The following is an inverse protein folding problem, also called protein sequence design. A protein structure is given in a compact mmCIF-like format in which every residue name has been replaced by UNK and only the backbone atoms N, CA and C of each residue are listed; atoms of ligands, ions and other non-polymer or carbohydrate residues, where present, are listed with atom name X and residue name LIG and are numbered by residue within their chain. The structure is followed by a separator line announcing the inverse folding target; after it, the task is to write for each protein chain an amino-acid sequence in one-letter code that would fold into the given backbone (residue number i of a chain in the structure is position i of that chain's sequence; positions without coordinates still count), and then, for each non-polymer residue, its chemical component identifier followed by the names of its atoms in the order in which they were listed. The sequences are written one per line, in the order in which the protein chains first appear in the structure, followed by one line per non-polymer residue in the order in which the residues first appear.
data_IF_676086843339
#
_entry.id   IF_676086843339
#
_cell.length_a   1.000
_cell.length_b   1.000
_cell.length_c   1.000
_cell.angle_alpha   90.00
_cell.angle_beta   90.00
_cell.angle_gamma   90.00
#
_symmetry.space_group_name_H-M   'P 1'
#
loop_
_entity.id
_entity.type
_entity.pdbx_description
1 polymer ?
#
# COMPACT_ATOMS: atom_id res chain seq x y z
N UNK A 1 55.89 24.80 18.45
CA UNK A 1 56.52 25.23 19.79
C UNK A 1 55.05 25.64 20.26
N UNK A 2 54.89 24.09 21.31
CA UNK A 2 54.37 24.11 22.67
C UNK A 2 53.25 24.52 22.28
N UNK A 3 52.18 24.11 23.27
CA UNK A 3 51.67 23.10 24.25
C UNK A 3 50.83 23.73 25.24
N UNK A 4 50.13 22.82 25.99
CA UNK A 4 49.28 22.42 26.58
C UNK A 4 48.53 22.76 27.27
N UNK A 5 47.12 22.21 27.70
CA UNK A 5 46.84 21.38 28.64
C UNK A 5 46.03 21.90 29.78
N UNK A 6 45.21 21.97 29.96
CA UNK A 6 44.22 20.75 30.81
C UNK A 6 43.59 21.24 31.76
N UNK A 7 42.39 20.40 31.81
CA UNK A 7 41.75 19.65 33.05
C UNK A 7 40.68 20.56 33.19
N UNK A 8 39.42 20.73 34.05
CA UNK A 8 38.87 18.76 34.24
C UNK A 8 37.54 18.98 35.10
N UNK A 9 36.71 18.29 35.42
CA UNK A 9 36.34 17.66 36.27
C UNK A 9 34.93 17.85 36.74
N UNK A 10 34.01 17.40 36.71
CA UNK A 10 33.04 16.15 37.34
C UNK A 10 32.19 17.44 38.38
N UNK A 11 31.26 17.40 38.04
CA UNK A 11 30.09 16.58 39.39
C UNK A 11 28.69 16.67 39.05
N UNK A 12 27.82 15.29 38.67
CA UNK A 12 26.61 15.26 39.48
C UNK A 12 26.82 15.03 40.47
N UNK A 13 26.01 15.22 41.52
CA UNK A 13 24.07 14.44 41.03
C UNK A 13 23.19 15.47 42.09
N UNK A 14 21.95 15.02 41.70
CA UNK A 14 20.77 14.57 42.33
C UNK A 14 19.64 15.65 42.71
N UNK A 15 18.41 15.17 42.55
CA UNK A 15 17.28 14.32 43.04
C UNK A 15 16.28 15.34 43.68
N UNK A 16 14.84 14.52 43.56
CA UNK A 16 13.86 14.92 43.68
C UNK A 16 13.17 16.03 43.17
N UNK A 17 11.66 16.51 43.40
CA UNK A 17 10.66 15.45 43.24
C UNK A 17 9.44 15.59 42.67
N UNK A 18 8.42 14.50 42.44
CA UNK A 18 7.13 14.85 42.36
C UNK A 18 6.34 15.92 42.16
N UNK A 19 5.47 15.52 41.30
CA UNK A 19 4.19 15.70 41.72
C UNK A 19 3.11 15.55 40.13
N UNK A 20 2.43 14.40 40.37
CA UNK A 20 1.24 14.71 39.47
C UNK A 20 0.06 14.84 40.37
N UNK A 21 -0.99 15.78 39.69
CA UNK A 21 -1.80 14.88 38.96
C UNK A 21 -2.32 15.15 37.50
N UNK A 22 -3.04 14.24 36.50
CA UNK A 22 -4.48 14.09 36.38
C UNK A 22 -5.10 14.66 35.25
N UNK A 23 -5.31 14.70 34.22
CA UNK A 23 -6.48 14.92 33.96
C UNK A 23 -6.79 13.70 31.96
N UNK A 24 -7.13 13.27 32.17
CA UNK A 24 -8.23 12.54 31.39
C UNK A 24 -8.16 13.29 30.17
N UNK A 25 -7.64 12.69 29.05
CA UNK A 25 -8.39 13.06 27.33
C UNK A 25 -8.14 11.69 26.83
N UNK A 26 -9.49 11.58 26.65
CA UNK A 26 -9.71 9.81 25.66
C UNK A 26 -9.52 10.70 24.89
N UNK A 27 -8.54 10.17 23.73
CA UNK A 27 -8.92 9.72 22.16
C UNK A 27 -9.49 8.40 22.24
N UNK A 28 -10.87 8.06 21.66
CA UNK A 28 -11.10 6.66 21.73
C UNK A 28 -10.97 6.53 20.48
N UNK A 29 -9.66 5.84 19.79
CA UNK A 29 -9.90 5.52 18.57
C UNK A 29 -10.32 4.17 18.15
N UNK A 30 -11.50 4.25 18.42
CA UNK A 30 -12.08 3.39 17.71
C UNK A 30 -12.18 2.87 16.23
N UNK A 31 -11.13 2.34 15.65
CA UNK A 31 -11.18 1.75 14.73
C UNK A 31 -11.95 0.83 14.14
N UNK A 32 -13.03 0.76 14.18
CA UNK A 32 -14.54 0.41 13.90
C UNK A 32 -14.11 -0.79 12.83
N UNK A 33 -14.02 -2.21 12.88
CA UNK A 33 -13.81 -2.98 12.01
C UNK A 33 -15.00 -2.85 10.84
N UNK A 34 -14.27 -3.05 9.10
CA UNK A 34 -15.65 -2.23 8.74
C UNK A 34 -16.67 -3.46 8.79
N UNK A 35 -18.02 -2.59 8.76
CA UNK A 35 -19.16 -3.72 9.36
C UNK A 35 -19.78 -4.37 7.79
N UNK A 36 -19.71 -5.37 7.80
CA UNK A 36 -20.15 -5.86 6.75
C UNK A 36 -21.78 -5.67 6.01
N UNK A 37 -21.55 -4.29 5.32
CA UNK A 37 -22.66 -4.05 5.04
C UNK A 37 -23.18 -3.77 3.55
N UNK A 38 -24.29 -2.70 3.06
CA UNK A 38 -24.79 -2.15 2.28
C UNK A 38 -24.17 -2.38 0.93
N UNK A 39 -25.01 -2.56 -0.15
CA UNK A 39 -24.25 -2.49 -1.57
C UNK A 39 -23.97 -1.11 -1.74
N UNK A 40 -23.38 -0.58 -2.59
CA UNK A 40 -22.52 0.73 -2.98
C UNK A 40 -23.33 1.60 -3.53
N UNK A 41 -23.87 2.76 -3.21
CA UNK A 41 -24.66 3.25 -3.24
C UNK A 41 -24.59 3.87 -4.72
N UNK A 42 -25.73 3.72 -5.75
CA UNK A 42 -25.68 4.49 -7.21
C UNK A 42 -24.92 5.16 -7.74
N UNK A 43 -24.66 6.12 -6.77
CA UNK A 43 -23.37 7.45 -7.16
C UNK A 43 -22.17 6.89 -7.53
N UNK A 44 -21.81 6.03 -5.78
CA UNK A 44 -20.44 5.57 -5.48
C UNK A 44 -20.03 4.19 -7.12
N UNK A 45 -21.66 3.44 -7.45
CA UNK A 45 -21.24 2.37 -8.50
C UNK A 45 -20.56 3.13 -9.49
N UNK A 46 -21.66 4.37 -9.87
CA UNK A 46 -21.73 5.42 -11.08
C UNK A 46 -19.83 6.16 -11.41
N UNK A 47 -19.86 6.52 -9.98
CA UNK A 47 -18.22 7.12 -10.78
C UNK A 47 -17.25 5.69 -10.21
N UNK A 48 -17.26 4.51 -9.77
CA UNK A 48 -16.29 3.46 -9.63
C UNK A 48 -16.80 2.88 -11.46
N UNK A 49 -17.52 2.49 -12.07
CA UNK A 49 -17.55 2.15 -13.72
C UNK A 49 -16.65 3.42 -14.39
N UNK A 50 -17.19 4.39 -13.86
CA UNK A 50 -16.61 5.76 -14.71
C UNK A 50 -15.33 5.37 -15.09
N UNK A 51 -14.94 5.11 -13.85
CA UNK A 51 -12.83 4.80 -13.63
C UNK A 51 -12.74 3.77 -14.25
N UNK A 52 -13.31 2.90 -14.15
CA UNK A 52 -13.23 1.65 -14.52
C UNK A 52 -13.17 1.09 -16.31
N UNK A 53 -14.40 1.92 -16.63
CA UNK A 53 -14.08 2.33 -18.01
C UNK A 53 -13.65 3.36 -18.56
N UNK A 54 -12.89 4.13 -18.11
CA UNK A 54 -11.92 5.10 -18.55
C UNK A 54 -10.54 3.93 -18.93
N UNK A 55 -10.01 3.19 -18.01
CA UNK A 55 -9.05 2.31 -18.10
C UNK A 55 -9.34 1.58 -19.04
N UNK A 56 -10.57 0.01 -18.60
CA UNK A 56 -10.59 -0.85 -19.72
C UNK A 56 -10.82 -0.42 -21.49
N UNK A 57 -11.95 0.04 -21.36
CA UNK A 57 -12.69 0.20 -22.63
C UNK A 57 -11.68 1.36 -23.54
N UNK A 58 -11.60 3.06 -23.39
CA UNK A 58 -11.22 3.82 -23.43
C UNK A 58 -9.55 3.85 -23.44
N UNK A 59 -8.94 3.01 -22.43
CA UNK A 59 -7.21 3.00 -22.70
C UNK A 59 -6.71 4.16 -22.22
N UNK A 60 -7.25 5.28 -21.40
CA UNK A 60 -7.15 6.50 -20.55
C UNK A 60 -6.38 5.94 -19.28
N UNK A 61 -5.26 5.64 -19.50
CA UNK A 61 -5.36 4.79 -17.81
C UNK A 61 -4.91 6.69 -17.20
N UNK A 62 -4.58 7.38 -17.93
CA UNK A 62 -4.23 8.84 -16.63
C UNK A 62 -5.62 9.80 -16.62
N UNK A 63 -6.72 9.72 -17.43
CA UNK A 63 -7.94 9.57 -16.73
C UNK A 63 -8.15 8.51 -15.93
N UNK A 64 -8.33 7.62 -15.91
CA UNK A 64 -8.64 6.54 -14.80
C UNK A 64 -7.68 6.58 -13.84
N UNK A 65 -6.35 7.34 -13.58
CA UNK A 65 -5.95 7.14 -12.27
C UNK A 65 -6.71 8.36 -11.31
N UNK A 66 -6.83 9.30 -12.71
CA UNK A 66 -7.48 10.36 -11.53
C UNK A 66 -8.85 10.56 -10.87
N UNK A 67 -9.59 9.59 -12.10
CA UNK A 67 -11.18 9.29 -11.42
C UNK A 67 -11.24 8.38 -10.06
N UNK A 68 -10.28 7.20 -9.90
CA UNK A 68 -10.05 6.33 -9.09
C UNK A 68 -9.43 7.14 -7.85
N UNK A 69 -8.53 7.78 -7.86
CA UNK A 69 -8.12 8.89 -6.94
C UNK A 69 -9.39 9.52 -6.50
N UNK A 70 -9.82 10.40 -7.29
CA UNK A 70 -11.40 11.23 -6.80
C UNK A 70 -12.37 10.79 -5.87
N UNK A 71 -12.82 8.95 -6.23
CA UNK A 71 -13.27 8.07 -5.83
C UNK A 71 -13.03 7.76 -4.43
N UNK A 72 -11.35 7.27 -4.27
CA UNK A 72 -10.96 6.69 -3.12
C UNK A 72 -11.16 8.15 -1.72
N UNK A 73 -10.44 9.39 -2.57
CA UNK A 73 -11.05 10.32 -1.32
C UNK A 73 -12.65 10.43 -1.05
N UNK A 74 -13.30 10.36 -1.80
CA UNK A 74 -15.16 10.62 -1.85
C UNK A 74 -15.55 9.03 -0.96
N UNK A 75 -15.14 8.24 -1.09
CA UNK A 75 -15.96 7.28 -0.78
C UNK A 75 -14.29 6.22 0.46
N UNK A 76 -13.90 6.84 1.05
CA UNK A 76 -12.75 5.64 1.35
C UNK A 76 -13.05 4.12 2.29
N UNK A 77 -14.24 4.56 2.59
CA UNK A 77 -15.10 3.39 3.36
C UNK A 77 -15.55 1.94 2.52
N UNK A 78 -16.16 2.35 1.31
CA UNK A 78 -16.44 1.78 -0.07
C UNK A 78 -15.85 0.36 0.39
N UNK A 79 -17.05 -0.42 -0.42
CA UNK A 79 -16.67 -1.74 -0.24
C UNK A 79 -16.08 -1.98 -1.46
N UNK A 80 -15.90 -1.29 -2.30
CA UNK A 80 -15.20 -1.09 -3.99
C UNK A 80 -13.82 -0.62 -3.47
N UNK A 81 -13.69 0.14 -2.38
CA UNK A 81 -12.25 0.72 -2.10
C UNK A 81 -10.74 0.26 -2.58
N UNK A 82 -11.21 -1.67 -2.37
CA UNK A 82 -9.78 -2.55 -2.91
C UNK A 82 -9.79 -2.81 -4.32
N UNK A 83 -10.93 -2.83 -4.60
CA UNK A 83 -10.68 -2.58 -6.19
C UNK A 83 -10.41 -1.41 -7.04
N UNK A 84 -10.55 -0.66 -6.18
CA UNK A 84 -10.49 0.94 -6.62
C UNK A 84 -8.75 0.83 -6.64
N UNK A 85 -8.34 0.84 -5.20
CA UNK A 85 -6.73 0.95 -4.93
C UNK A 85 -6.07 -0.04 -5.96
N UNK A 86 -6.79 -1.42 -6.29
CA UNK A 86 -5.75 -2.26 -7.49
C UNK A 86 -6.02 -1.83 -9.11
N UNK A 87 -7.02 -0.83 -9.14
CA UNK A 87 -7.31 -0.36 -10.40
C UNK A 87 -6.18 0.68 -10.80
N UNK A 88 -6.45 1.39 -9.35
CA UNK A 88 -5.49 3.11 -9.51
C UNK A 88 -3.96 2.47 -9.60
N UNK A 89 -3.48 1.46 -9.05
CA UNK A 89 -2.52 0.81 -9.09
C UNK A 89 -2.10 0.66 -10.82
N UNK A 90 -3.07 -0.21 -11.41
CA UNK A 90 -3.02 -0.51 -12.68
C UNK A 90 -2.75 0.84 -13.66
N UNK A 91 -3.63 1.42 -13.20
CA UNK A 91 -3.73 2.45 -14.24
C UNK A 91 -2.04 3.62 -14.10
N UNK A 92 -2.01 3.66 -13.03
CA UNK A 92 -0.41 3.52 -12.44
C UNK A 92 0.79 3.18 -13.20
N UNK A 93 0.60 1.74 -13.04
CA UNK A 93 1.55 0.72 -13.92
C UNK A 93 1.55 0.69 -15.37
N UNK A 94 0.22 1.52 -15.76
CA UNK A 94 0.04 1.45 -17.59
C UNK A 94 0.49 2.39 -18.13
N UNK A 95 1.06 3.45 -16.73
CA UNK A 95 2.01 5.04 -17.14
C UNK A 95 3.28 4.77 -16.97
N UNK A 96 3.71 3.80 -17.01
CA UNK A 96 4.62 3.41 -16.10
C UNK A 96 5.36 4.00 -14.72
N UNK A 97 4.73 4.73 -13.88
CA UNK A 97 4.52 4.84 -13.41
C UNK A 97 4.76 4.14 -11.46
N UNK A 98 5.83 3.24 -12.08
CA UNK A 98 6.06 2.41 -11.26
C UNK A 98 5.67 2.38 -9.40
N UNK A 99 6.33 3.52 -9.05
CA UNK A 99 5.99 3.91 -7.63
C UNK A 99 5.36 4.24 -7.32
N UNK A 100 4.16 4.66 -7.67
CA UNK A 100 2.90 5.19 -7.73
C UNK A 100 2.03 4.02 -7.87
N UNK A 101 2.23 3.23 -8.45
CA UNK A 101 1.29 1.36 -8.68
C UNK A 101 1.75 1.19 -7.13
N UNK A 102 2.91 0.72 -7.03
CA UNK A 102 3.58 -0.15 -5.90
C UNK A 102 2.88 0.91 -4.33
N UNK A 103 3.07 1.92 -4.13
CA UNK A 103 2.25 3.02 -3.23
C UNK A 103 0.65 2.15 -3.20
N UNK A 104 0.15 2.55 -4.58
CA UNK A 104 -1.61 1.85 -4.42
C UNK A 104 -1.43 0.27 -4.06
N UNK A 105 -1.05 -0.41 -4.63
CA UNK A 105 -0.63 -1.94 -3.83
C UNK A 105 -0.43 -1.69 -3.03
N UNK A 106 0.87 -1.49 -2.27
CA UNK A 106 0.55 -1.33 -1.13
C UNK A 106 -0.30 -0.93 0.25
N UNK A 107 -1.29 -0.18 -0.04
CA UNK A 107 -2.32 0.31 0.71
C UNK A 107 -3.40 -0.46 0.74
N UNK A 108 -3.52 -1.38 -0.56
CA UNK A 108 -4.58 -2.28 -0.57
C UNK A 108 -4.08 -3.84 0.02
N UNK A 109 -2.62 -3.95 -0.28
CA UNK A 109 -2.08 -4.97 0.95
C UNK A 109 -2.03 -4.68 2.37
N UNK A 110 -1.99 -3.84 2.69
CA UNK A 110 -1.60 -2.91 4.27
C UNK A 110 -3.12 -3.18 4.78
N UNK A 111 -3.97 -2.43 4.14
CA UNK A 111 -5.97 -2.19 4.66
C UNK A 111 -6.35 -3.42 4.29
N UNK A 112 -6.59 -3.40 3.30
CA UNK A 112 -7.32 -4.68 2.70
C UNK A 112 -6.25 -6.29 2.32
N UNK A 113 -5.73 -7.01 3.10
CA UNK A 113 -5.25 -7.95 2.90
C UNK A 113 -6.28 -9.04 2.47
N UNK A 114 -7.43 -9.27 3.29
CA UNK A 114 -8.28 -10.44 3.22
C UNK A 114 -9.23 -10.36 1.77
N UNK A 115 -8.67 -8.90 0.66
CA UNK A 115 -9.48 -8.88 -0.21
C UNK A 115 -9.15 -9.54 -1.28
N UNK A 116 -10.48 -10.13 -2.19
CA UNK A 116 -9.94 -10.88 -3.47
C UNK A 116 -9.31 -10.60 -4.67
N UNK A 117 -8.55 -9.12 -4.17
CA UNK A 117 -7.61 -8.40 -4.91
C UNK A 117 -6.13 -8.23 -4.24
N UNK A 118 -6.14 -9.03 -3.17
CA UNK A 118 -4.94 -8.95 -2.98
C UNK A 118 -4.06 -9.91 -3.19
N UNK A 119 -4.08 -11.45 -3.68
CA UNK A 119 -3.22 -11.82 -4.68
C UNK A 119 -2.38 -11.19 -5.50
N UNK A 120 -3.56 -10.38 -6.63
CA UNK A 120 -3.37 -9.90 -7.84
C UNK A 120 -2.06 -8.90 -7.74
N UNK A 121 -2.80 -7.78 -6.31
CA UNK A 121 -2.08 -6.77 -5.67
C UNK A 121 -0.67 -7.21 -5.71
N UNK A 122 -0.34 -7.91 -5.07
CA UNK A 122 1.31 -8.60 -4.52
C UNK A 122 1.57 -8.82 -5.63
N UNK A 123 1.10 -9.73 -6.34
CA UNK A 123 2.22 -10.17 -7.46
C UNK A 123 2.40 -8.94 -8.64
N UNK A 124 1.53 -8.20 -8.55
CA UNK A 124 2.03 -6.65 -9.52
C UNK A 124 2.94 -6.16 -8.85
N UNK A 125 2.47 -5.87 -7.27
CA UNK A 125 4.31 -5.47 -6.39
C UNK A 125 5.23 -5.84 -6.98
N UNK A 126 5.20 -7.17 -6.81
CA UNK A 126 6.60 -7.67 -7.77
C UNK A 126 6.74 -7.03 -8.90
N UNK A 127 6.17 -7.09 -10.14
CA UNK A 127 6.09 -6.45 -11.60
C UNK A 127 6.79 -5.55 -11.14
N UNK A 128 6.31 -4.31 -10.44
CA UNK A 128 6.37 -3.40 -10.54
C UNK A 128 8.18 -3.11 -9.80
N UNK A 129 8.35 -3.98 -8.98
CA UNK A 129 9.82 -3.65 -8.73
C UNK A 129 11.06 -4.19 -9.73
N UNK A 130 10.68 -5.20 -10.37
CA UNK A 130 11.49 -5.59 -11.49
C UNK A 130 11.27 -4.44 -12.53
N UNK A 131 10.44 -3.88 -13.10
CA UNK A 131 10.55 -2.64 -13.70
C UNK A 131 11.31 -1.64 -12.93
N UNK A 132 11.35 -1.23 -11.88
CA UNK A 132 12.55 -0.14 -11.24
C UNK A 132 13.62 -0.31 -10.97
N UNK A 133 14.03 -1.89 -11.61
CA UNK A 133 15.29 -2.54 -11.54
C UNK A 133 15.53 -3.45 -10.41
N UNK A 134 15.04 -3.35 -9.35
CA UNK A 134 14.52 -4.10 -7.70
C UNK A 134 14.90 -5.46 -7.68
N UNK A 135 15.77 -5.97 -8.59
CA UNK A 135 15.42 -7.36 -8.72
C UNK A 135 15.16 -8.10 -7.73
N UNK A 136 16.17 -8.03 -6.58
CA UNK A 136 15.61 -8.94 -5.27
C UNK A 136 14.69 -8.65 -4.48
N UNK A 137 14.08 -7.23 -4.46
CA UNK A 137 12.68 -7.27 -4.19
C UNK A 137 11.67 -7.76 -4.56
N UNK A 138 11.72 -7.85 -6.19
CA UNK A 138 10.61 -8.60 -7.29
C UNK A 138 10.91 -10.07 -7.06
N UNK A 139 11.69 -10.76 -6.86
CA UNK A 139 11.83 -12.07 -6.41
C UNK A 139 10.89 -12.23 -5.36
N UNK A 140 11.88 -11.57 -4.24
CA UNK A 140 10.80 -11.61 -2.94
C UNK A 140 8.94 -11.73 -2.83
N UNK A 141 9.13 -10.53 -4.12
CA UNK A 141 7.39 -10.26 -3.84
C UNK A 141 6.69 -11.59 -4.44
N UNK A 142 6.92 -12.33 -5.71
CA UNK A 142 6.80 -13.53 -6.60
C UNK A 142 6.80 -14.46 -5.40
N UNK A 143 7.46 -14.79 -4.89
CA UNK A 143 7.85 -15.78 -3.87
C UNK A 143 6.86 -16.22 -2.59
N UNK A 144 6.68 -14.57 -2.10
CA UNK A 144 5.49 -14.25 -1.32
C UNK A 144 4.26 -14.31 -1.92
N UNK A 145 3.64 -14.52 -3.50
CA UNK A 145 2.65 -15.29 -3.49
C UNK A 145 2.14 -16.60 -3.89
N UNK A 146 3.51 -16.95 -3.92
CA UNK A 146 3.36 -18.65 -3.99
C UNK A 146 2.79 -18.78 -2.72
N UNK A 147 4.22 -18.09 -2.00
CA UNK A 147 3.92 -19.08 -0.82
C UNK A 147 2.50 -18.73 0.02
N UNK A 148 1.77 -17.32 -0.32
CA UNK A 148 0.53 -17.12 0.32
C UNK A 148 -0.83 -17.31 0.11
N UNK A 149 -0.54 -17.71 -1.64
CA UNK A 149 -1.86 -18.05 -2.57
C UNK A 149 -1.07 -19.42 -3.39
N UNK A 150 -0.70 -20.03 -2.81
CA UNK A 150 -0.33 -21.54 -3.76
C UNK A 150 -1.21 -22.16 -4.77
N UNK A 151 -2.54 -22.10 -4.34
CA UNK A 151 -3.42 -22.67 -5.30
C UNK A 151 -4.33 -21.81 -6.37
N UNK A 152 -3.77 -20.76 -6.55
CA UNK A 152 -4.10 -19.68 -7.31
C UNK A 152 -3.59 -19.58 -8.46
N UNK A 153 -4.46 -18.79 -9.93
CA UNK A 153 -4.25 -18.89 -10.99
C UNK A 153 -2.58 -17.43 -10.25
N UNK A 154 -2.64 -16.55 -9.60
CA UNK A 154 -1.30 -15.29 -9.90
C UNK A 154 -0.14 -16.22 -9.39
N UNK A 155 -0.07 -17.44 -8.77
CA UNK A 155 0.92 -18.36 -8.47
C UNK A 155 1.35 -18.50 -9.31
N UNK A 156 0.89 -19.76 -10.59
CA UNK A 156 1.68 -20.31 -11.70
C UNK A 156 1.77 -18.75 -12.49
N UNK A 157 1.47 -17.90 -12.33
CA UNK A 157 1.99 -16.28 -13.11
C UNK A 157 3.51 -15.90 -12.27
N UNK A 158 3.48 -16.04 -10.78
CA UNK A 158 4.49 -15.53 -10.33
C UNK A 158 6.40 -16.51 -10.95
N UNK A 159 5.65 -18.04 -10.69
CA UNK A 159 6.09 -19.05 -10.36
C UNK A 159 7.15 -18.76 -12.01
N UNK A 160 6.40 -18.37 -13.19
CA UNK A 160 6.11 -18.31 -14.82
C UNK A 160 7.35 -16.94 -15.09
N UNK A 161 6.94 -16.15 -13.76
CA UNK A 161 7.91 -14.69 -13.71
C UNK A 161 9.43 -15.00 -13.24
N UNK A 162 9.29 -15.71 -12.08
CA UNK A 162 10.68 -16.59 -11.77
C UNK A 162 11.68 -16.81 -12.44
N UNK A 163 10.92 -18.14 -13.04
CA UNK A 163 11.65 -18.55 -14.09
C UNK A 163 12.42 -17.95 -15.62
N UNK A 164 11.66 -16.78 -15.94
CA UNK A 164 12.23 -16.05 -16.83
C UNK A 164 13.21 -15.21 -16.49
N UNK A 165 13.58 -15.04 -14.85
CA UNK A 165 14.49 -14.49 -14.15
C UNK A 165 15.92 -15.31 -14.16
N UNK A 166 15.62 -16.53 -14.21
CA UNK A 166 17.02 -16.84 -13.61
C UNK A 166 17.68 -17.51 -15.33
N UNK A 167 17.48 -16.92 -16.68
CA UNK A 167 17.60 -17.19 -17.98
C UNK A 167 18.90 -16.28 -18.11
#
# INVERSE_FOLDING_TARGET
VSALEQTGSAAKPAAASATKPAAAGKSDGSSKPPTAAAAPAAGESAEYQTAYNSLIKQGDALAAAKLFQAFLQTYPDSRLAPNAWYWLGESYYALASYDLALKSFGILLDRYADSGKAPDALLKSGYCQLELGNEAAGKQALEAVIAKYPSSPVADLARSRLRGLSL
#
